data_IF_055414154297
#
_entry.id   IF_055414154297
#
_cell.length_a   1.000
_cell.length_b   1.000
_cell.length_c   1.000
_cell.angle_alpha   90.00
_cell.angle_beta   90.00
_cell.angle_gamma   90.00
#
_symmetry.space_group_name_H-M   'P 1'
#
loop_
_entity.id
_entity.type
_entity.pdbx_description
1 polymer ?
#
# COMPACT_ATOMS: atom_id res chain seq x y z
N UNK A 1 -12.98 -20.68 18.74
CA UNK A 1 -13.53 -21.52 18.74
C UNK A 1 -14.26 -22.14 17.41
N UNK A 2 -13.35 -23.18 16.64
CA UNK A 2 -13.60 -23.46 15.22
C UNK A 2 -14.79 -24.01 14.81
N UNK A 3 -15.36 -23.99 13.76
CA UNK A 3 -16.36 -25.19 12.91
C UNK A 3 -16.03 -26.61 13.40
N UNK A 4 -17.32 -27.53 13.45
CA UNK A 4 -17.31 -29.02 13.08
C UNK A 4 -17.97 -29.78 14.67
N UNK A 5 -19.46 -29.49 14.20
CA UNK A 5 -20.21 -30.87 14.80
C UNK A 5 -21.54 -30.75 14.63
N UNK A 6 -21.67 -31.04 12.84
CA UNK A 6 -22.76 -31.80 12.85
C UNK A 6 -22.70 -32.80 11.14
N UNK A 7 -21.79 -33.84 11.23
CA UNK A 7 -21.78 -34.73 10.29
C UNK A 7 -21.96 -35.81 11.30
N UNK A 8 -22.56 -37.12 10.65
CA UNK A 8 -23.01 -38.32 11.35
C UNK A 8 -24.59 -38.39 12.75
N UNK A 9 -25.02 -38.95 12.51
CA UNK A 9 -25.83 -39.96 11.95
C UNK A 9 -26.60 -40.18 10.77
N UNK A 10 -26.98 -40.91 9.75
CA UNK A 10 -28.01 -41.61 8.60
C UNK A 10 -27.43 -42.94 9.26
N UNK A 11 -27.96 -43.79 9.78
CA UNK A 11 -27.98 -45.70 9.69
C UNK A 11 -29.68 -45.69 10.51
N UNK A 12 -30.47 -46.26 9.66
CA UNK A 12 -30.83 -47.40 9.18
C UNK A 12 -31.01 -48.54 10.28
N UNK A 13 -32.16 -48.32 10.85
CA UNK A 13 -32.59 -50.12 10.91
C UNK A 13 -33.83 -49.24 11.40
N UNK A 14 -35.26 -51.34 10.84
CA UNK A 14 -36.25 -51.14 11.41
C UNK A 14 -36.20 -51.70 12.94
N UNK A 15 -37.68 -51.60 13.10
CA UNK A 15 -38.96 -52.65 13.49
C UNK A 15 -39.52 -52.67 13.93
N UNK A 16 -40.84 -53.40 13.71
CA UNK A 16 -42.09 -53.70 14.42
C UNK A 16 -42.83 -53.19 15.83
N UNK A 17 -44.09 -52.33 15.49
CA UNK A 17 -45.18 -53.03 16.77
C UNK A 17 -46.60 -51.77 16.60
N UNK A 18 -47.10 -52.38 15.84
CA UNK A 18 -48.73 -51.66 16.41
C UNK A 18 -49.41 -52.43 17.81
N UNK A 19 -49.78 -52.28 18.78
CA UNK A 19 -51.13 -52.18 18.70
C UNK A 19 -52.11 -50.80 19.45
N UNK A 20 -53.48 -50.98 18.89
CA UNK A 20 -54.76 -50.57 19.61
C UNK A 20 -55.04 -49.23 19.78
N UNK A 21 -56.09 -49.04 18.83
CA UNK A 21 -57.26 -47.97 18.33
C UNK A 21 -57.47 -47.41 19.77
N UNK A 22 -57.30 -46.51 20.33
CA UNK A 22 -59.04 -45.75 21.00
C UNK A 22 -59.18 -44.60 20.36
N UNK A 23 -60.66 -44.74 19.94
CA UNK A 23 -61.04 -42.95 19.46
C UNK A 23 -61.48 -42.14 20.26
N UNK A 24 -61.42 -41.00 19.52
CA UNK A 24 -62.40 -39.53 20.22
C UNK A 24 -61.28 -38.41 20.94
N UNK A 25 -61.20 -37.58 20.02
CA UNK A 25 -61.99 -36.14 19.86
C UNK A 25 -61.49 -35.46 18.82
N UNK A 26 -61.98 -34.81 18.31
CA UNK A 26 -62.21 -33.64 17.04
C UNK A 26 -60.51 -32.49 17.19
N UNK A 27 -60.02 -32.58 16.49
CA UNK A 27 -59.56 -31.31 15.89
C UNK A 27 -59.77 -30.57 14.43
N UNK A 28 -59.96 -29.69 14.79
CA UNK A 28 -60.78 -28.40 13.83
C UNK A 28 -60.09 -28.56 12.55
N UNK A 29 -60.52 -28.81 11.32
CA UNK A 29 -60.20 -28.76 10.11
C UNK A 29 -59.46 -27.79 9.90
N UNK A 30 -57.94 -27.93 9.50
CA UNK A 30 -57.06 -26.62 9.11
C UNK A 30 -57.54 -25.77 7.87
N UNK A 31 -58.47 -25.03 7.72
CA UNK A 31 -58.40 -23.83 6.87
C UNK A 31 -57.18 -23.37 6.52
N UNK A 32 -56.58 -23.95 5.86
CA UNK A 32 -55.84 -23.27 4.41
C UNK A 32 -56.07 -22.00 3.92
N UNK A 33 -56.17 -20.84 4.90
CA UNK A 33 -55.86 -19.65 4.29
C UNK A 33 -54.89 -19.73 3.31
N UNK A 34 -54.94 -20.00 1.97
CA UNK A 34 -54.54 -19.43 0.52
C UNK A 34 -55.27 -18.26 0.60
N UNK A 35 -54.71 -17.38 0.65
CA UNK A 35 -54.66 -16.20 0.75
C UNK A 35 -54.59 -15.65 -0.98
N UNK A 36 -56.32 -15.90 -1.73
CA UNK A 36 -56.20 -15.30 -2.96
C UNK A 36 -55.75 -14.05 -3.00
N UNK A 37 -54.37 -14.05 -2.99
CA UNK A 37 -53.93 -12.42 -3.72
C UNK A 37 -54.19 -12.31 -5.02
N UNK A 38 -55.19 -11.57 -4.96
CA UNK A 38 -55.20 -11.28 -6.30
C UNK A 38 -54.32 -11.20 -7.24
N UNK A 39 -54.17 -12.08 -8.19
CA UNK A 39 -53.01 -11.96 -8.93
C UNK A 39 -53.23 -10.01 -9.71
N UNK A 40 -52.63 -9.58 -9.05
CA UNK A 40 -52.09 -7.84 -9.32
C UNK A 40 -51.54 -7.64 -10.25
N UNK A 41 -51.96 -7.20 -11.96
CA UNK A 41 -51.46 -7.42 -13.05
C UNK A 41 -49.96 -7.07 -12.85
N UNK A 42 -49.19 -7.65 -13.12
CA UNK A 42 -47.57 -7.64 -12.90
C UNK A 42 -47.71 -6.35 -13.42
N UNK A 43 -47.59 -5.24 -13.67
CA UNK A 43 -47.66 -4.10 -14.31
C UNK A 43 -46.25 -4.32 -14.99
N UNK A 44 -46.28 -3.65 -16.06
CA UNK A 44 -44.53 -3.73 -16.64
C UNK A 44 -43.72 -3.17 -16.15
N UNK A 45 -42.62 -3.86 -16.08
CA UNK A 45 -41.52 -3.23 -15.17
C UNK A 45 -41.43 -1.64 -15.68
N UNK A 46 -41.09 -1.29 -16.88
CA UNK A 46 -41.15 0.18 -17.46
C UNK A 46 -41.60 0.83 -17.05
N UNK A 47 -43.27 0.52 -16.40
CA UNK A 47 -44.04 1.66 -15.98
C UNK A 47 -43.41 2.12 -14.80
N UNK A 48 -42.92 1.81 -13.69
CA UNK A 48 -42.20 1.92 -12.46
C UNK A 48 -40.98 2.21 -12.70
N UNK A 49 -40.39 2.07 -13.76
CA UNK A 49 -39.47 2.64 -13.96
C UNK A 49 -39.72 4.13 -14.54
N UNK A 50 -40.39 4.53 -15.36
CA UNK A 50 -40.94 5.59 -16.15
C UNK A 50 -41.46 6.34 -14.71
N UNK A 51 -42.00 6.11 -13.97
CA UNK A 51 -42.62 6.78 -12.71
C UNK A 51 -41.72 6.86 -11.71
N UNK A 52 -40.30 6.53 -11.53
CA UNK A 52 -39.41 6.47 -10.49
C UNK A 52 -38.46 7.76 -10.97
N UNK A 53 -38.29 7.50 -12.35
CA UNK A 53 -37.73 8.15 -13.24
C UNK A 53 -38.05 9.65 -13.61
N UNK A 54 -39.02 9.46 -13.69
CA UNK A 54 -39.94 10.95 -14.08
C UNK A 54 -40.00 11.69 -12.61
N UNK A 55 -40.06 11.57 -11.28
CA UNK A 55 -39.84 12.19 -10.22
C UNK A 55 -38.73 12.17 -9.68
N UNK A 56 -37.64 11.49 -10.07
CA UNK A 56 -36.18 11.35 -9.61
C UNK A 56 -35.36 12.18 -10.03
N UNK A 57 -35.80 12.64 -12.14
CA UNK A 57 -34.17 13.40 -12.71
C UNK A 57 -34.45 14.70 -11.81
N UNK A 58 -36.16 15.44 -12.18
CA UNK A 58 -36.17 16.83 -11.25
C UNK A 58 -35.14 16.95 -9.93
N UNK A 59 -35.06 15.92 -9.48
CA UNK A 59 -34.74 15.66 -7.75
C UNK A 59 -33.58 15.82 -8.01
N UNK A 60 -32.58 15.11 -8.81
CA UNK A 60 -31.70 15.07 -9.25
C UNK A 60 -30.82 16.33 -9.39
N UNK A 61 -31.72 17.12 -10.47
CA UNK A 61 -31.24 18.33 -10.95
C UNK A 61 -31.21 19.80 -9.37
N UNK A 62 -32.50 19.10 -8.55
CA UNK A 62 -32.36 20.13 -7.72
C UNK A 62 -31.09 20.18 -6.59
N UNK A 63 -30.71 19.08 -6.37
CA UNK A 63 -29.55 18.35 -5.49
C UNK A 63 -28.74 19.41 -6.51
N UNK A 64 -28.30 18.67 -7.26
CA UNK A 64 -26.80 19.08 -8.15
C UNK A 64 -26.74 20.74 -8.07
N UNK A 65 -28.05 20.91 -8.57
CA UNK A 65 -27.57 22.82 -8.65
C UNK A 65 -28.13 23.55 -7.86
N UNK A 66 -28.14 23.04 -6.42
CA UNK A 66 -28.74 23.71 -5.05
C UNK A 66 -30.09 24.49 -5.32
N UNK A 67 -30.72 24.22 -6.16
CA UNK A 67 -32.16 24.80 -6.69
C UNK A 67 -32.78 24.56 -5.56
N UNK A 68 -34.43 25.91 -4.85
CA UNK A 68 -34.96 25.31 -3.92
C UNK A 68 -35.72 24.27 -4.19
N UNK A 69 -36.07 23.18 -2.76
CA UNK A 69 -36.46 21.67 -2.66
C UNK A 69 -37.97 22.07 -3.19
N UNK A 70 -38.35 21.52 -4.37
CA UNK A 70 -39.88 21.23 -5.29
C UNK A 70 -40.10 19.80 -5.20
N UNK A 71 -39.68 18.79 -4.61
CA UNK A 71 -40.05 17.30 -4.44
C UNK A 71 -40.63 16.94 -3.21
N UNK A 72 -41.16 15.90 -3.26
CA UNK A 72 -41.78 15.38 -2.37
C UNK A 72 -40.86 14.32 -2.05
N UNK A 73 -40.07 13.90 -0.90
CA UNK A 73 -39.15 12.87 -0.54
C UNK A 73 -39.90 11.18 -0.62
N UNK A 74 -40.88 11.38 -0.10
CA UNK A 74 -41.91 9.83 0.20
C UNK A 74 -42.29 9.82 -1.01
N UNK A 75 -42.75 10.46 -1.65
CA UNK A 75 -43.36 9.87 -3.27
C UNK A 75 -41.96 9.53 -4.13
N UNK A 76 -41.20 9.93 -4.04
CA UNK A 76 -39.19 9.39 -4.72
C UNK A 76 -39.20 8.54 -4.40
N UNK A 77 -39.26 8.29 -2.94
CA UNK A 77 -38.86 6.40 -2.65
C UNK A 77 -39.74 5.76 -2.28
N UNK A 78 -40.71 5.99 -2.55
CA UNK A 78 -42.30 5.23 -2.91
C UNK A 78 -41.90 4.41 -4.34
N UNK A 79 -41.45 5.63 -5.39
CA UNK A 79 -41.65 5.18 -6.62
C UNK A 79 -40.31 4.22 -7.03
N UNK A 80 -39.33 4.69 -6.48
CA UNK A 80 -38.13 4.27 -6.63
C UNK A 80 -37.91 2.82 -6.01
N UNK A 81 -38.66 2.61 -4.53
CA UNK A 81 -38.62 0.89 -3.71
C UNK A 81 -39.90 0.35 -5.34
N UNK A 82 -40.52 0.97 -5.76
CA UNK A 82 -41.87 0.38 -6.66
C UNK A 82 -40.44 -0.33 -7.78
N UNK A 83 -39.67 0.78 -8.73
CA UNK A 83 -39.34 0.50 -9.63
C UNK A 83 -38.30 -1.08 -9.40
N UNK A 84 -37.44 -1.44 -8.15
CA UNK A 84 -37.31 -2.47 -7.65
C UNK A 84 -37.32 -3.70 -7.56
N UNK A 85 -39.22 -3.31 -7.68
CA UNK A 85 -39.81 -5.16 -7.60
C UNK A 85 -39.85 -6.06 -8.85
N UNK A 86 -38.27 -4.84 -10.03
CA UNK A 86 -37.75 -5.94 -11.11
C UNK A 86 -36.33 -5.52 -11.10
N UNK A 87 -35.16 -6.77 -10.76
CA UNK A 87 -34.33 -6.62 -10.85
C UNK A 87 -33.66 -5.50 -11.66
N UNK A 88 -34.45 -6.39 -13.27
CA UNK A 88 -33.76 -5.38 -14.63
C UNK A 88 -34.41 -3.96 -14.29
N UNK A 89 -35.17 -3.61 -13.90
CA UNK A 89 -35.77 -2.10 -13.80
C UNK A 89 -35.28 -1.19 -12.49
N UNK A 90 -34.42 -1.51 -11.53
CA UNK A 90 -33.78 -1.17 -10.35
C UNK A 90 -32.67 -0.74 -11.06
N UNK A 91 -32.06 -2.00 -11.86
CA UNK A 91 -30.37 -2.04 -12.62
C UNK A 91 -30.47 -0.11 -13.44
N UNK A 92 -31.61 -0.72 -14.17
CA UNK A 92 -31.64 -0.08 -15.26
C UNK A 92 -31.68 1.56 -14.53
N UNK A 93 -32.31 1.64 -13.83
CA UNK A 93 -32.50 3.01 -12.88
C UNK A 93 -31.48 3.80 -12.21
N UNK A 94 -30.43 2.72 -11.96
CA UNK A 94 -29.60 3.84 -10.73
C UNK A 94 -28.37 3.67 -12.12
N UNK A 95 -28.41 3.05 -13.25
CA UNK A 95 -27.59 3.32 -14.74
C UNK A 95 -28.50 4.35 -15.12
N UNK A 96 -29.46 5.15 -15.12
CA UNK A 96 -29.86 6.87 -15.50
C UNK A 96 -29.73 7.31 -14.30
N UNK A 97 -29.55 7.17 -12.88
CA UNK A 97 -29.57 8.13 -12.29
C UNK A 97 -28.21 8.46 -11.96
N UNK A 98 -26.77 7.40 -12.42
CA UNK A 98 -25.44 7.68 -12.71
C UNK A 98 -25.07 8.52 -13.60
N UNK A 99 -25.89 8.33 -15.00
CA UNK A 99 -25.67 8.65 -16.20
C UNK A 99 -26.29 10.40 -15.91
N UNK A 100 -27.15 10.52 -15.10
CA UNK A 100 -27.09 12.31 -15.13
C UNK A 100 -26.50 12.73 -14.11
N UNK A 101 -26.19 12.07 -13.23
CA UNK A 101 -25.07 12.66 -11.99
C UNK A 101 -23.90 13.18 -12.88
N UNK A 102 -23.29 12.20 -13.70
CA UNK A 102 -22.16 12.25 -14.66
C UNK A 102 -22.35 13.94 -15.43
N UNK A 103 -23.23 14.50 -16.04
CA UNK A 103 -23.63 16.08 -16.29
C UNK A 103 -23.14 16.63 -15.60
N UNK A 104 -23.29 17.10 -14.59
CA UNK A 104 -23.01 17.77 -13.12
C UNK A 104 -21.57 17.38 -12.95
N UNK A 105 -21.44 15.95 -12.76
CA UNK A 105 -19.75 15.57 -12.28
C UNK A 105 -18.84 16.63 -13.36
N UNK A 106 -19.20 16.15 -14.49
CA UNK A 106 -18.21 16.44 -15.93
C UNK A 106 -18.40 18.12 -15.58
N UNK A 107 -19.60 18.83 -15.57
CA UNK A 107 -19.34 20.25 -15.34
C UNK A 107 -18.45 20.85 -14.08
N UNK A 108 -18.80 20.23 -13.23
CA UNK A 108 -18.29 20.13 -11.98
C UNK A 108 -16.68 20.83 -12.19
N UNK A 109 -16.09 19.61 -12.83
CA UNK A 109 -14.71 19.10 -12.87
C UNK A 109 -14.24 19.97 -14.25
N UNK A 110 -15.26 20.46 -15.07
CA UNK A 110 -14.65 21.42 -16.14
C UNK A 110 -14.18 22.93 -15.82
N UNK A 111 -15.38 22.89 -14.69
CA UNK A 111 -14.76 24.43 -14.14
C UNK A 111 -13.40 24.42 -13.44
N UNK A 112 -12.94 23.34 -12.99
CA UNK A 112 -11.74 23.63 -11.88
C UNK A 112 -10.68 24.29 -13.35
N UNK A 113 -10.65 23.57 -14.36
CA UNK A 113 -9.92 23.74 -15.72
C UNK A 113 -9.24 25.35 -15.86
N UNK A 114 -10.59 26.04 -16.01
CA UNK A 114 -10.12 27.85 -15.16
C UNK A 114 -9.55 28.21 -14.31
N UNK A 115 -9.19 27.69 -13.54
CA UNK A 115 -8.13 27.57 -12.06
C UNK A 115 -7.01 26.27 -12.45
N UNK A 116 -6.48 26.09 -13.42
CA UNK A 116 -5.45 25.19 -13.20
C UNK A 116 -4.03 25.98 -13.74
N UNK A 117 -4.42 27.21 -14.29
CA UNK A 117 -3.21 28.32 -14.53
C UNK A 117 -2.82 28.94 -13.00
N UNK A 118 -4.01 29.18 -11.91
CA UNK A 118 -3.79 29.46 -10.62
C UNK A 118 -2.61 29.14 -9.58
N UNK A 119 -1.90 29.49 -8.46
CA UNK A 119 -1.62 29.32 -7.99
C UNK A 119 -2.05 27.98 -7.29
N UNK A 120 -1.33 26.76 -6.24
CA UNK A 120 -1.45 25.66 -5.85
C UNK A 120 -2.58 26.54 -4.46
N UNK A 121 -2.18 27.57 -3.68
CA UNK A 121 -2.78 27.70 -2.42
C UNK A 121 -4.22 28.30 -3.48
N UNK A 122 -4.74 28.30 -4.20
CA UNK A 122 -5.97 28.82 -4.69
C UNK A 122 -6.57 27.58 -5.69
N UNK A 123 -5.85 26.44 -6.08
CA UNK A 123 -6.37 25.46 -6.95
C UNK A 123 -6.94 24.46 -5.72
N UNK A 124 -5.89 24.39 -5.02
CA UNK A 124 -6.30 23.11 -3.80
C UNK A 124 -7.45 23.06 -2.71
N UNK A 125 -7.99 24.42 -2.99
CA UNK A 125 -9.29 24.01 -1.89
C UNK A 125 -10.46 24.32 -2.91
N UNK A 126 -9.90 25.03 -4.14
CA UNK A 126 -11.21 24.94 -5.03
C UNK A 126 -11.50 23.27 -5.15
N UNK A 127 -10.84 22.42 -5.41
CA UNK A 127 -10.26 20.72 -5.62
C UNK A 127 -11.35 20.22 -4.46
N UNK A 128 -10.57 20.90 -3.39
CA UNK A 128 -11.10 20.24 -2.01
C UNK A 128 -13.01 20.34 -1.93
N UNK A 129 -13.02 21.46 -2.02
CA UNK A 129 -14.36 22.19 -2.13
C UNK A 129 -15.11 21.07 -3.09
N UNK A 130 -14.63 20.97 -4.66
CA UNK A 130 -15.20 20.54 -5.48
C UNK A 130 -15.68 18.93 -5.10
N UNK A 131 -15.05 18.53 -4.15
CA UNK A 131 -15.39 17.07 -4.20
C UNK A 131 -16.04 16.65 -2.98
N UNK A 132 -16.02 17.77 -1.99
CA UNK A 132 -16.89 17.43 -0.74
C UNK A 132 -18.38 17.93 -0.97
N UNK A 133 -18.58 18.65 -1.97
CA UNK A 133 -19.83 19.31 -2.35
C UNK A 133 -20.57 17.95 -3.18
N UNK A 134 -19.45 17.22 -4.68
CA UNK A 134 -19.94 16.24 -4.91
C UNK A 134 -20.34 15.14 -3.67
N UNK A 135 -19.90 14.70 -2.68
CA UNK A 135 -19.67 13.91 -1.88
C UNK A 135 -21.13 14.30 -1.04
N UNK A 136 -21.63 15.08 -0.72
CA UNK A 136 -22.74 15.82 0.19
C UNK A 136 -23.95 15.84 -1.08
N UNK A 137 -23.85 16.04 -1.82
CA UNK A 137 -25.05 15.78 -3.40
C UNK A 137 -25.16 14.58 -3.42
N UNK A 138 -24.01 13.44 -3.30
CA UNK A 138 -24.50 11.84 -3.73
C UNK A 138 -25.05 11.83 -2.13
N UNK A 139 -24.49 12.21 -0.95
CA UNK A 139 -25.53 11.55 0.19
C UNK A 139 -26.95 11.87 0.48
N UNK A 140 -27.22 13.42 -0.22
CA UNK A 140 -28.69 13.60 -0.50
C UNK A 140 -29.44 13.04 -1.32
N UNK A 141 -28.71 12.58 -2.51
CA UNK A 141 -29.65 11.58 -3.86
C UNK A 141 -29.90 10.44 -3.13
N UNK A 142 -28.83 9.75 -2.18
CA UNK A 142 -28.86 8.65 -1.94
C UNK A 142 -29.50 8.25 -0.79
N UNK A 143 -30.42 9.27 -0.02
CA UNK A 143 -31.04 9.35 0.78
C UNK A 143 -32.46 9.22 0.36
N UNK A 144 -32.74 10.28 -0.99
CA UNK A 144 -34.31 9.98 -1.75
C UNK A 144 -34.22 8.77 -2.42
N UNK A 145 -33.09 8.16 -2.63
CA UNK A 145 -33.45 7.27 -3.76
C UNK A 145 -32.97 5.78 -3.62
N UNK A 146 -33.17 5.37 -1.35
CA UNK A 146 -33.10 4.52 -0.78
C UNK A 146 -31.84 3.14 -0.92
N UNK A 147 -31.19 3.13 -0.16
CA UNK A 147 -29.87 2.39 0.37
C UNK A 147 -29.92 1.12 0.11
N UNK A 148 -30.90 0.74 -0.17
CA UNK A 148 -31.19 -0.80 0.26
C UNK A 148 -31.12 -2.06 -0.81
N UNK A 149 -30.75 -1.48 -1.97
CA UNK A 149 -30.37 -2.19 -3.22
C UNK A 149 -29.30 -2.21 -3.76
N UNK A 150 -28.92 -3.50 -4.01
CA UNK A 150 -27.73 -3.43 -4.71
C UNK A 150 -27.50 -4.14 -6.03
N UNK A 151 -26.88 -3.50 -7.25
CA UNK A 151 -26.35 -4.18 -8.48
C UNK A 151 -24.90 -4.61 -8.16
N UNK A 152 -25.41 -5.98 -8.46
CA UNK A 152 -24.03 -7.15 -7.98
C UNK A 152 -23.62 -6.97 -6.64
N UNK A 153 -23.21 -6.37 -6.05
CA UNK A 153 -22.45 -6.51 -5.27
C UNK A 153 -22.00 -5.10 -4.46
N UNK A 154 -22.72 -3.99 -5.20
CA UNK A 154 -22.83 -2.55 -5.11
C UNK A 154 -23.81 -1.83 -4.73
N UNK A 155 -23.98 -1.11 -3.52
CA UNK A 155 -24.93 -0.03 -3.72
C UNK A 155 -25.09 1.09 -4.48
N UNK A 156 -26.20 1.77 -4.42
CA UNK A 156 -25.94 3.62 -5.36
C UNK A 156 -24.57 4.29 -4.76
N UNK A 157 -24.63 4.16 -3.51
CA UNK A 157 -23.31 5.04 -2.90
C UNK A 157 -21.72 4.36 -3.81
N UNK A 158 -21.95 3.00 -3.74
CA UNK A 158 -20.79 2.65 -4.27
C UNK A 158 -20.25 2.82 -5.56
N UNK A 159 -21.26 3.08 -6.05
CA UNK A 159 -21.38 3.34 -7.83
C UNK A 159 -20.97 4.53 -8.48
N UNK A 160 -22.02 5.57 -7.30
CA UNK A 160 -21.92 7.18 -7.61
C UNK A 160 -20.50 7.34 -6.92
N UNK A 161 -19.71 7.11 -6.00
CA UNK A 161 -18.49 7.57 -5.51
C UNK A 161 -17.06 7.32 -6.25
N UNK A 162 -17.29 6.17 -7.52
CA UNK A 162 -16.50 5.76 -8.68
C UNK A 162 -16.60 7.01 -9.98
N UNK A 163 -17.70 8.21 -10.05
CA UNK A 163 -18.04 8.84 -10.86
C UNK A 163 -16.89 9.83 -11.06
N UNK A 164 -17.02 10.55 -9.97
CA UNK A 164 -15.82 11.55 -9.83
C UNK A 164 -14.45 11.27 -9.79
N UNK A 165 -13.76 10.29 -9.98
CA UNK A 165 -12.63 9.45 -10.60
C UNK A 165 -12.38 9.49 -11.34
N UNK A 166 -13.47 8.86 -12.13
CA UNK A 166 -13.58 8.62 -13.61
C UNK A 166 -13.63 9.95 -14.48
N UNK A 167 -14.47 10.91 -13.79
CA UNK A 167 -14.19 12.16 -14.74
C UNK A 167 -13.43 12.85 -14.69
N UNK A 168 -12.76 12.78 -13.50
CA UNK A 168 -10.97 13.67 -13.18
C UNK A 168 -10.24 13.01 -13.82
N UNK A 169 -10.15 11.70 -14.46
CA UNK A 169 -9.22 10.92 -15.55
C UNK A 169 -9.18 11.47 -16.45
N UNK A 170 -10.83 11.85 -16.99
CA UNK A 170 -10.97 12.18 -18.25
C UNK A 170 -10.56 13.58 -18.45
N UNK A 171 -10.51 14.78 -17.46
CA UNK A 171 -9.70 15.97 -17.44
C UNK A 171 -8.64 16.32 -16.83
N UNK A 172 -7.65 16.08 -18.08
CA UNK A 172 -6.61 15.75 -18.81
C UNK A 172 -5.68 16.97 -17.71
N UNK A 173 -6.50 18.35 -17.97
CA UNK A 173 -5.31 19.75 -17.61
C UNK A 173 -5.47 19.63 -15.98
N UNK A 174 -6.80 19.29 -15.28
CA UNK A 174 -6.91 19.36 -13.53
C UNK A 174 -5.98 18.20 -13.42
N UNK A 175 -6.32 17.35 -13.77
CA UNK A 175 -5.21 15.99 -13.19
C UNK A 175 -4.03 15.76 -13.29
N UNK A 176 -3.20 16.63 -14.55
CA UNK A 176 -2.22 16.60 -14.74
C UNK A 176 -1.88 18.22 -13.80
N UNK A 177 -1.91 18.88 -13.70
CA UNK A 177 -1.85 20.13 -12.83
C UNK A 177 -1.79 19.70 -11.15
N UNK A 178 -2.86 18.56 -10.78
CA UNK A 178 -3.43 18.25 -9.31
C UNK A 178 -2.01 17.27 -9.32
N UNK A 179 -1.65 16.27 -10.47
CA UNK A 179 -0.48 15.51 -10.63
C UNK A 179 0.85 16.18 -10.38
N UNK A 180 1.02 17.19 -11.29
CA UNK A 180 2.54 17.92 -11.37
C UNK A 180 2.15 18.42 -9.50
N UNK A 181 1.31 19.33 -8.95
CA UNK A 181 1.61 19.87 -7.60
C UNK A 181 1.85 18.94 -6.43
N UNK A 182 1.16 17.80 -6.34
CA UNK A 182 2.21 16.52 -5.78
C UNK A 182 3.12 15.96 -5.82
N UNK A 183 4.02 15.66 -7.43
CA UNK A 183 5.00 15.32 -7.04
C UNK A 183 5.85 16.73 -6.69
N UNK A 184 5.76 18.13 -7.40
CA UNK A 184 6.33 19.16 -6.36
C UNK A 184 6.54 19.16 -5.05
N UNK A 185 5.26 18.97 -4.87
CA UNK A 185 5.54 18.64 -3.35
C UNK A 185 6.70 17.41 -2.60
N UNK A 186 6.15 16.00 -3.25
CA UNK A 186 7.22 15.08 -2.63
C UNK A 186 8.89 15.68 -2.87
N UNK A 187 8.67 16.33 -4.33
CA UNK A 187 10.46 16.55 -4.58
C UNK A 187 10.65 17.34 -3.61
N UNK A 188 10.27 19.00 -3.13
CA UNK A 188 10.33 19.50 -1.86
C UNK A 188 10.67 18.78 -0.51
N UNK A 189 9.64 17.58 -0.38
CA UNK A 189 9.81 16.67 0.84
C UNK A 189 11.14 16.41 0.54
N UNK A 190 11.47 15.98 -0.53
CA UNK A 190 12.92 15.20 -0.45
C UNK A 190 13.93 15.80 -0.53
N UNK A 191 13.79 17.09 -0.87
CA UNK A 191 15.09 17.65 -1.39
C UNK A 191 15.29 18.43 0.44
N UNK A 192 14.41 18.98 0.96
CA UNK A 192 14.28 18.63 2.53
C UNK A 192 15.65 17.32 3.33
N UNK A 193 14.85 16.05 2.73
CA UNK A 193 15.58 15.42 3.28
C UNK A 193 16.87 15.08 3.37
N UNK A 194 17.87 15.92 2.54
CA UNK A 194 19.11 16.30 2.36
C UNK A 194 19.83 17.46 2.98
N UNK A 195 18.68 18.49 3.54
CA UNK A 195 19.29 19.32 4.69
C UNK A 195 18.93 19.11 6.22
N UNK A 196 19.04 18.86 7.46
CA UNK A 196 18.31 18.41 8.18
C UNK A 196 17.26 19.29 8.90
N UNK A 197 17.38 20.69 8.48
CA UNK A 197 16.83 21.75 9.40
C UNK A 197 15.20 22.56 8.16
N UNK A 198 15.48 21.74 6.70
CA UNK A 198 14.78 23.04 5.86
C UNK A 198 13.47 22.47 5.09
N UNK A 199 12.67 21.64 5.61
CA UNK A 199 11.39 20.75 5.06
C UNK A 199 9.79 22.51 5.26
N UNK A 200 10.95 22.68 6.29
CA UNK A 200 9.36 23.79 6.53
C UNK A 200 10.09 24.79 6.02
N UNK A 201 11.00 25.50 4.80
CA UNK A 201 11.24 27.03 4.33
C UNK A 201 11.01 26.39 2.89
N UNK A 202 11.56 25.09 2.48
CA UNK A 202 11.67 25.04 1.05
C UNK A 202 9.83 25.21 0.42
N UNK A 203 9.10 24.51 1.12
CA UNK A 203 7.57 24.69 0.78
C UNK A 203 7.37 26.07 0.57
N UNK A 204 7.71 26.90 1.74
CA UNK A 204 7.83 28.60 1.57
C UNK A 204 8.50 29.31 0.67
N UNK A 205 9.57 28.70 -0.21
CA UNK A 205 10.80 29.31 -0.69
C UNK A 205 10.34 29.30 -2.43
N UNK A 206 9.91 28.10 -3.19
CA UNK A 206 9.91 27.84 -3.86
C UNK A 206 8.10 28.41 -4.72
N UNK A 207 7.13 28.20 -3.74
CA UNK A 207 5.41 28.10 -4.21
C UNK A 207 5.04 29.65 -3.54
N UNK A 208 6.14 30.37 -3.09
CA UNK A 208 6.07 31.52 -2.65
C UNK A 208 5.23 31.82 -1.12
N UNK A 209 4.57 30.69 -0.18
CA UNK A 209 3.63 31.07 0.39
C UNK A 209 4.06 29.55 1.67
N UNK A 210 3.53 29.57 2.66
CA UNK A 210 3.18 28.24 3.10
C UNK A 210 2.37 27.73 2.35
N UNK A 211 2.39 26.09 1.81
CA UNK A 211 1.14 25.46 1.74
C UNK A 211 0.68 24.47 2.62
N UNK A 212 0.20 24.93 3.37
CA UNK A 212 -0.77 24.20 4.72
C UNK A 212 -0.61 22.73 4.36
N UNK A 213 -0.22 21.82 5.00
CA UNK A 213 0.17 20.52 5.35
C UNK A 213 -1.25 19.90 5.41
N UNK A 214 -2.11 20.61 6.21
CA UNK A 214 -3.17 20.21 6.51
C UNK A 214 -4.64 20.04 5.58
N UNK A 215 -4.32 20.96 4.37
CA UNK A 215 -5.08 21.16 3.63
C UNK A 215 -4.86 20.26 2.35
N UNK A 216 -3.59 19.71 2.14
CA UNK A 216 -2.99 19.12 1.38
C UNK A 216 -3.40 17.52 2.02
N UNK A 217 -2.89 17.25 3.23
CA UNK A 217 -3.31 16.29 4.22
C UNK A 217 -5.22 15.66 3.95
N UNK A 218 -5.71 16.61 3.72
CA UNK A 218 -7.22 16.68 3.32
C UNK A 218 -8.02 16.03 2.34
N UNK A 219 -7.11 16.59 1.63
CA UNK A 219 -7.37 16.67 -0.15
C UNK A 219 -6.72 14.80 0.03
N UNK A 220 -5.95 14.66 0.54
CA UNK A 220 -4.86 13.47 0.00
C UNK A 220 -6.09 12.32 0.87
N UNK A 221 -6.93 12.82 2.08
CA UNK A 221 -7.56 11.73 2.67
C UNK A 221 -9.02 11.61 2.16
N UNK A 222 -9.21 12.56 1.16
CA UNK A 222 -10.25 12.64 0.34
C UNK A 222 -10.08 11.59 -1.21
N UNK A 223 -8.87 12.40 -1.88
CA UNK A 223 -8.45 11.75 -2.78
C UNK A 223 -7.67 9.60 -2.75
N UNK A 224 -7.98 9.32 -1.49
CA UNK A 224 -7.38 8.06 -0.85
C UNK A 224 -8.14 7.30 -0.02
N UNK A 225 -9.31 7.72 0.33
CA UNK A 225 -10.06 7.29 1.18
C UNK A 225 -10.95 5.88 0.23
N UNK A 226 -11.88 4.99 0.50
CA UNK A 226 -12.46 4.29 0.00
C UNK A 226 -13.13 4.26 -1.46
N UNK A 227 -13.39 5.44 -1.84
CA UNK A 227 -13.81 6.43 -2.79
C UNK A 227 -12.76 6.42 -4.64
N UNK A 228 -11.35 6.08 -3.89
CA UNK A 228 -10.47 6.47 -4.61
C UNK A 228 -9.76 4.83 -5.07
N UNK A 229 -10.09 4.10 -4.53
CA UNK A 229 -8.74 3.09 -4.48
C UNK A 229 -8.86 2.89 -5.49
N UNK A 230 -9.60 2.54 -6.70
CA UNK A 230 -8.82 2.53 -8.02
C UNK A 230 -8.28 3.60 -8.79
N UNK A 231 -8.31 4.57 -8.28
CA UNK A 231 -7.75 6.39 -8.97
C UNK A 231 -5.99 6.19 -8.46
N UNK A 232 -6.02 5.54 -6.82
CA UNK A 232 -4.82 5.33 -6.83
C UNK A 232 -3.60 4.95 -7.90
N UNK A 233 -3.72 3.80 -9.12
CA UNK A 233 -3.10 3.18 -9.89
C UNK A 233 -2.66 4.60 -10.79
N UNK A 234 -3.64 5.60 -10.89
CA UNK A 234 -3.23 6.80 -11.50
C UNK A 234 -1.66 8.11 -10.90
N UNK A 235 -1.95 7.83 -9.42
CA UNK A 235 -0.81 8.95 -9.25
C UNK A 235 0.65 7.34 -8.99
N UNK A 236 0.15 6.46 -8.70
CA UNK A 236 0.97 5.24 -8.39
C UNK A 236 2.64 5.45 -9.35
N UNK A 237 1.72 5.64 -10.84
CA UNK A 237 3.40 5.52 -11.70
C UNK A 237 3.91 6.50 -11.39
N UNK A 238 3.75 7.62 -11.82
CA UNK A 238 4.06 9.26 -11.84
C UNK A 238 4.98 9.42 -10.57
N UNK A 239 4.36 8.80 -9.57
CA UNK A 239 5.10 9.08 -8.35
C UNK A 239 6.22 8.09 -7.77
N UNK A 240 6.43 6.80 -8.51
CA UNK A 240 7.34 6.18 -8.28
C UNK A 240 8.09 6.43 -9.51
N UNK A 241 7.98 6.82 -10.20
CA UNK A 241 8.79 7.58 -11.66
C UNK A 241 9.45 8.37 -10.99
N UNK A 242 8.79 9.44 -10.23
CA UNK A 242 9.83 10.44 -10.01
C UNK A 242 10.39 10.35 -8.92
N UNK A 243 10.43 9.02 -7.92
CA UNK A 243 11.26 9.09 -6.64
C UNK A 243 12.36 8.43 -7.78
N UNK A 244 12.06 7.55 -9.00
CA UNK A 244 13.43 6.94 -9.57
C UNK A 244 14.27 8.34 -10.00
N UNK A 245 13.16 9.05 -10.64
CA UNK A 245 14.08 10.03 -10.99
C UNK A 245 15.03 10.61 -10.15
N UNK A 246 15.23 10.99 -9.50
CA UNK A 246 15.51 12.13 -7.72
C UNK A 246 16.39 11.03 -7.39
N UNK A 247 16.28 9.97 -7.09
CA UNK A 247 17.30 8.82 -6.65
C UNK A 247 18.03 8.47 -7.49
N UNK A 248 17.83 8.56 -8.80
CA UNK A 248 19.09 8.04 -9.66
C UNK A 248 20.08 9.51 -9.89
N UNK A 249 19.71 10.85 -10.33
CA UNK A 249 20.47 11.42 -9.94
C UNK A 249 21.49 11.53 -9.43
N UNK A 250 20.91 11.48 -7.43
CA UNK A 250 21.62 11.12 -6.29
C UNK A 250 22.46 10.12 -6.45
N UNK A 251 22.32 9.15 -7.17
CA UNK A 251 23.34 7.96 -6.86
C UNK A 251 24.48 8.09 -7.96
N UNK A 252 23.98 9.01 -8.98
CA UNK A 252 24.94 9.17 -9.96
C UNK A 252 26.31 9.72 -9.42
N UNK A 253 25.61 11.03 -8.60
CA UNK A 253 26.77 12.67 -8.15
C UNK A 253 27.14 11.57 -7.03
N UNK A 254 26.77 10.74 -6.53
CA UNK A 254 27.82 9.54 -4.96
C UNK A 254 28.78 9.00 -6.07
N UNK A 255 28.47 8.51 -6.66
CA UNK A 255 29.52 7.65 -7.98
C UNK A 255 30.59 8.02 -8.13
N UNK A 256 30.73 10.01 -8.18
CA UNK A 256 31.84 10.59 -8.52
C UNK A 256 32.58 11.09 -7.39
N UNK A 257 31.58 11.01 -6.06
CA UNK A 257 32.20 11.44 -4.73
C UNK A 257 32.77 10.50 -3.64
N UNK A 258 32.97 9.23 -4.26
CA UNK A 258 33.97 8.08 -4.31
C UNK A 258 34.41 7.80 -2.95
N UNK A 259 33.21 8.03 -1.90
CA UNK A 259 33.76 7.53 -0.46
C UNK A 259 32.60 6.56 0.22
N UNK A 260 32.89 4.84 -0.07
CA UNK A 260 31.76 4.25 0.00
C UNK A 260 31.10 3.96 1.23
N UNK A 261 32.15 4.23 2.85
CA UNK A 261 31.55 4.20 3.71
C UNK A 261 29.95 5.56 4.09
N UNK A 262 30.69 6.52 4.10
CA UNK A 262 29.56 7.33 3.10
C UNK A 262 28.58 7.17 2.68
N UNK A 263 28.78 6.45 1.73
CA UNK A 263 27.50 6.37 0.76
C UNK A 263 26.84 5.46 1.57
N UNK A 264 27.35 4.12 2.06
CA UNK A 264 26.72 3.06 2.98
C UNK A 264 25.63 3.93 4.03
N UNK A 265 26.40 5.10 4.91
CA UNK A 265 25.72 5.95 5.62
C UNK A 265 24.58 6.57 5.13
N UNK A 266 24.62 7.23 4.16
CA UNK A 266 23.78 8.10 3.51
C UNK A 266 22.43 6.98 2.99
N UNK A 267 22.90 6.25 2.52
CA UNK A 267 21.78 5.07 1.80
C UNK A 267 21.11 4.75 3.38
N UNK A 268 21.47 4.27 3.89
CA UNK A 268 20.70 3.89 5.20
C UNK A 268 19.63 4.88 5.64
N UNK A 269 20.34 6.32 5.76
CA UNK A 269 19.44 6.98 6.60
C UNK A 269 18.29 7.54 4.92
N UNK A 270 18.24 7.58 3.73
CA UNK A 270 17.28 7.72 2.41
C UNK A 270 16.53 6.49 3.25
N UNK A 271 16.91 5.31 2.90
CA UNK A 271 15.61 4.23 4.09
C UNK A 271 14.85 4.19 4.42
N UNK A 272 15.98 4.68 5.96
CA UNK A 272 14.89 5.05 7.12
C UNK A 272 13.82 6.10 6.89
N UNK A 273 14.46 7.25 6.69
CA UNK A 273 13.54 8.31 6.18
C UNK A 273 12.55 7.86 5.43
N UNK A 274 12.56 7.50 4.03
CA UNK A 274 11.19 7.08 2.37
C UNK A 274 10.67 5.99 3.83
N UNK A 275 11.49 5.33 4.44
CA UNK A 275 10.08 4.29 5.35
C UNK A 275 9.30 4.84 6.22
N UNK A 276 10.14 5.93 7.33
CA UNK A 276 9.18 6.56 7.88
C UNK A 276 8.29 7.82 7.50
N UNK A 277 8.32 8.11 5.76
CA UNK A 277 7.12 8.81 5.68
C UNK A 277 6.43 8.44 5.10
N UNK A 278 6.75 6.74 4.40
CA UNK A 278 5.53 6.15 4.24
C UNK A 278 4.79 5.62 5.13
N UNK A 279 5.20 5.80 6.36
CA UNK A 279 4.40 5.29 7.55
C UNK A 279 3.23 6.89 8.26
N UNK A 280 4.08 8.01 8.34
CA UNK A 280 3.63 9.52 8.71
C UNK A 280 2.51 9.62 8.09
N UNK A 281 2.72 9.30 6.50
CA UNK A 281 1.72 9.92 5.34
C UNK A 281 1.24 8.88 4.86
N UNK A 282 -0.32 8.25 5.46
CA UNK A 282 -1.21 7.25 5.30
C UNK A 282 -1.16 6.88 4.33
N UNK A 283 -0.91 8.23 3.20
CA UNK A 283 -1.16 7.88 1.50
C UNK A 283 -0.45 6.46 1.20
N UNK A 284 0.90 6.34 1.56
CA UNK A 284 1.44 5.29 1.01
C UNK A 284 1.80 4.16 1.46
N UNK A 285 0.58 3.45 2.31
CA UNK A 285 0.35 1.87 2.30
C UNK A 285 0.21 0.87 0.99
N UNK A 286 -0.56 1.23 0.31
CA UNK A 286 -0.48 1.03 -0.98
C UNK A 286 0.85 1.18 -2.27
N UNK A 287 1.53 2.49 -1.63
CA UNK A 287 2.38 2.20 -2.94
C UNK A 287 3.88 1.98 -2.33
N UNK A 288 4.13 1.89 -0.69
CA UNK A 288 5.18 1.29 -0.30
C UNK A 288 6.10 0.29 -0.48
N UNK A 289 5.57 -0.82 -0.40
CA UNK A 289 6.04 -2.01 -1.52
C UNK A 289 7.28 -1.64 -2.65
N UNK A 290 6.36 -0.78 -3.52
CA UNK A 290 6.67 -0.99 -5.03
C UNK A 290 7.97 0.36 -4.83
N UNK A 291 7.30 1.44 -3.81
CA UNK A 291 8.29 2.68 -3.84
C UNK A 291 9.46 2.07 -2.84
N UNK A 292 9.42 1.54 -1.98
CA UNK A 292 11.11 1.11 -1.26
C UNK A 292 11.52 -0.32 -2.38
N UNK A 293 11.02 -0.72 -3.17
CA UNK A 293 11.77 -1.68 -4.07
C UNK A 293 12.29 -1.15 -4.91
N UNK A 294 11.98 -0.12 -5.88
CA UNK A 294 12.51 1.31 -6.75
C UNK A 294 13.46 1.95 -5.98
N UNK A 295 13.52 1.83 -4.76
CA UNK A 295 14.61 3.11 -4.31
C UNK A 295 15.87 2.54 -3.56
N UNK A 296 15.46 0.93 -3.51
CA UNK A 296 16.45 0.08 -2.72
C UNK A 296 17.31 -0.49 -4.21
N UNK A 297 16.34 -0.70 -5.18
CA UNK A 297 17.11 -0.95 -6.43
C UNK A 297 18.54 0.24 -7.08
N UNK A 298 17.86 1.08 -7.25
CA UNK A 298 18.61 2.37 -7.66
C UNK A 298 19.74 2.54 -6.76
N UNK A 299 19.74 2.61 -5.50
CA UNK A 299 20.53 3.23 -4.34
C UNK A 299 22.09 1.88 -4.37
N UNK A 300 21.45 0.95 -4.18
CA UNK A 300 22.26 -0.25 -4.41
C UNK A 300 22.43 -1.70 -5.07
N UNK A 301 21.20 -2.23 -5.19
CA UNK A 301 21.16 -3.54 -6.29
C UNK A 301 21.75 -2.87 -7.38
N UNK A 302 21.47 -1.87 -8.16
CA UNK A 302 22.23 -1.25 -9.62
C UNK A 302 23.80 -1.03 -9.24
N UNK A 303 23.95 -0.75 -7.89
CA UNK A 303 25.61 -0.24 -7.38
C UNK A 303 26.32 -1.46 -7.09
N UNK A 304 25.59 -2.39 -6.74
CA UNK A 304 26.37 -3.66 -5.79
C UNK A 304 27.91 -3.92 -6.15
N UNK A 305 28.28 -4.09 -7.81
CA UNK A 305 29.28 -4.42 -8.10
C UNK A 305 29.78 -2.94 -7.52
N UNK A 306 30.18 -2.12 -7.87
CA UNK A 306 31.10 -0.66 -8.06
C UNK A 306 31.42 -0.70 -6.17
N UNK A 307 30.24 -1.16 -5.53
CA UNK A 307 29.98 -1.01 -4.00
C UNK A 307 31.22 -2.00 -3.66
N UNK A 308 31.43 -2.98 -4.11
CA UNK A 308 32.13 -4.21 -3.68
C UNK A 308 33.29 -4.69 -3.87
N UNK A 309 33.71 -3.69 -5.50
CA UNK A 309 34.89 -3.52 -5.81
C UNK A 309 35.58 -2.34 -5.11
N UNK A 310 34.76 -1.41 -5.08
CA UNK A 310 35.56 0.09 -4.11
C UNK A 310 35.76 0.18 -2.84
N UNK A 311 35.01 -0.88 -2.05
CA UNK A 311 34.59 -0.71 -0.82
C UNK A 311 34.45 -1.96 0.02
N UNK A 312 34.81 -3.19 -0.56
CA UNK A 312 34.60 -4.34 0.43
C UNK A 312 36.36 -4.96 0.49
N UNK A 313 36.94 -4.72 -0.05
CA UNK A 313 38.81 -4.97 -0.10
C UNK A 313 39.34 -4.16 0.82
N UNK A 314 39.04 -2.70 0.67
CA UNK A 314 39.41 -1.69 1.74
C UNK A 314 38.78 -1.60 2.99
N UNK A 315 37.08 -2.57 3.51
CA UNK A 315 37.17 -2.36 4.54
C UNK A 315 37.54 -3.47 5.21
N UNK A 316 38.03 -4.62 4.47
CA UNK A 316 38.66 -5.96 5.23
C UNK A 316 40.22 -5.48 5.66
N UNK A 317 40.88 -5.21 4.87
CA UNK A 317 42.28 -4.07 5.16
C UNK A 317 42.41 -3.39 6.51
N UNK A 318 41.02 -2.33 6.13
CA UNK A 318 41.30 -1.33 7.37
C UNK A 318 40.60 -1.35 8.62
N UNK A 319 40.36 -3.08 8.45
CA UNK A 319 39.65 -3.44 9.78
C UNK A 319 38.07 -2.74 10.53
N UNK A 320 37.32 -2.09 8.91
CA UNK A 320 36.42 -0.84 9.49
C UNK A 320 34.91 -2.36 9.82
N UNK A 321 34.76 -2.79 10.86
CA UNK A 321 33.85 -3.77 11.57
C UNK A 321 32.72 -2.73 11.41
N UNK A 322 32.39 -1.26 11.20
CA UNK A 322 31.32 -1.18 11.73
C UNK A 322 30.54 -0.63 10.25
N UNK A 323 31.27 -0.45 8.99
CA UNK A 323 31.08 -0.22 7.38
C UNK A 323 30.93 -1.89 6.83
N UNK A 324 31.40 -2.56 7.53
CA UNK A 324 31.53 -4.38 7.31
C UNK A 324 29.95 -4.76 7.71
N UNK A 325 29.32 -4.09 8.90
CA UNK A 325 28.66 -4.11 9.23
C UNK A 325 27.37 -3.87 8.31
N UNK A 326 27.34 -2.40 8.58
CA UNK A 326 26.50 -1.43 7.36
C UNK A 326 25.85 -2.50 6.75
N UNK A 327 27.22 -2.76 5.42
CA UNK A 327 27.06 -3.37 4.39
C UNK A 327 26.60 -4.63 4.01
N UNK A 328 26.82 -5.39 5.11
CA UNK A 328 26.06 -6.97 5.57
C UNK A 328 24.05 -6.48 5.68
N UNK A 329 24.09 -5.60 6.72
CA UNK A 329 22.78 -5.16 7.10
C UNK A 329 21.78 -5.31 5.88
N UNK A 330 22.38 -3.54 5.28
CA UNK A 330 22.05 -3.45 3.61
C UNK A 330 21.86 -4.54 2.81
N UNK A 331 22.83 -5.33 2.84
CA UNK A 331 22.62 -6.32 1.62
C UNK A 331 21.45 -7.57 1.93
N UNK A 332 21.98 -8.24 2.78
CA UNK A 332 20.79 -9.06 3.76
C UNK A 332 19.52 -8.28 3.89
N UNK A 333 19.24 -7.69 3.98
CA UNK A 333 17.70 -6.84 3.48
C UNK A 333 17.29 -6.71 1.96
N UNK A 334 17.70 -7.01 1.36
CA UNK A 334 18.09 -6.86 -0.38
C UNK A 334 17.99 -7.96 -0.82
N UNK A 335 18.49 -9.31 -0.33
CA UNK A 335 18.75 -10.57 -0.74
C UNK A 335 20.07 -10.27 -1.97
N UNK A 336 20.79 -9.32 -1.56
CA UNK A 336 22.07 -9.18 -2.10
C UNK A 336 23.87 -10.31 -1.30
N UNK A 337 23.37 -11.12 -0.34
CA UNK A 337 24.24 -12.19 0.13
C UNK A 337 25.25 -13.04 -0.76
N UNK A 338 24.17 -13.23 -1.98
CA UNK A 338 25.20 -14.01 -3.18
C UNK A 338 26.33 -13.28 -3.52
N UNK A 339 26.14 -11.77 -3.97
CA UNK A 339 27.03 -11.09 -4.08
C UNK A 339 28.44 -10.76 -3.22
N UNK A 340 27.65 -10.71 -2.19
CA UNK A 340 29.08 -10.57 -0.64
C UNK A 340 29.60 -11.81 -0.40
N UNK A 341 28.94 -12.70 -0.58
CA UNK A 341 29.78 -14.05 -0.36
C UNK A 341 30.80 -14.30 -1.85
N UNK A 342 30.52 -14.34 -2.82
CA UNK A 342 31.28 -14.08 -3.96
C UNK A 342 32.53 -13.06 -4.00
N UNK A 343 32.37 -12.06 -3.32
CA UNK A 343 33.46 -10.90 -2.80
C UNK A 343 34.24 -11.43 -1.86
N UNK A 344 34.18 -12.30 -0.28
CA UNK A 344 34.40 -12.53 0.47
C UNK A 344 35.48 -13.60 -0.27
N UNK A 345 34.95 -14.71 -0.80
CA UNK A 345 35.55 -16.07 -1.62
C UNK A 345 36.35 -15.29 -2.30
N UNK A 346 36.55 -14.17 -3.11
CA UNK A 346 37.56 -13.71 -4.09
C UNK A 346 38.76 -13.24 -2.92
N UNK A 347 38.09 -12.34 -2.09
CA UNK A 347 39.48 -11.77 -1.09
C UNK A 347 39.93 -13.05 -0.15
N UNK A 348 39.41 -13.57 0.27
CA UNK A 348 40.31 -14.50 1.13
C UNK A 348 41.26 -15.07 0.36
N UNK A 349 40.86 -15.93 -1.05
CA UNK A 349 41.85 -16.67 -1.77
C UNK A 349 42.74 -15.72 -2.69
N UNK A 350 42.63 -14.55 -2.87
CA UNK A 350 43.30 -13.60 -3.27
C UNK A 350 44.30 -13.58 -2.15
N UNK A 351 44.45 -12.87 -1.17
CA UNK A 351 44.69 -12.47 0.01
C UNK A 351 45.44 -13.58 0.47
N UNK A 352 44.84 -14.87 0.72
CA UNK A 352 45.88 -15.88 1.43
C UNK A 352 46.65 -16.88 0.22
N UNK A 353 46.72 -16.80 -0.91
CA UNK A 353 47.52 -17.31 -2.34
C UNK A 353 48.49 -15.72 -2.25
N UNK A 354 48.36 -14.53 -1.83
CA UNK A 354 49.32 -13.38 -1.99
C UNK A 354 50.07 -13.41 -0.56
N UNK A 355 49.83 -13.69 0.45
CA UNK A 355 50.32 -14.25 1.93
C UNK A 355 51.38 -15.64 1.55
N UNK A 356 50.71 -16.41 0.88
CA UNK A 356 51.86 -17.74 0.93
C UNK A 356 52.96 -17.61 -0.18
N UNK A 357 52.62 -16.64 -1.03
CA UNK A 357 53.92 -16.47 -2.06
C UNK A 357 55.07 -15.62 -1.35
N UNK A 358 54.38 -14.90 -0.12
CA UNK A 358 55.30 -13.94 0.72
C UNK A 358 55.67 -14.34 2.29
N UNK A 359 55.53 -15.97 2.16
CA UNK A 359 55.65 -16.87 3.42
C UNK A 359 55.17 -16.66 4.59
N UNK A 360 54.08 -15.47 4.52
CA UNK A 360 53.34 -15.17 5.98
C UNK A 360 52.37 -15.64 6.37
N UNK A 361 52.15 -16.05 7.72
CA UNK A 361 51.19 -16.58 8.07
C UNK A 361 49.70 -16.64 8.21
N UNK A 362 48.71 -17.27 7.46
CA UNK A 362 47.43 -17.91 6.82
C UNK A 362 46.40 -17.59 8.39
N UNK A 363 47.39 -18.10 9.62
CA UNK A 363 46.65 -18.56 10.42
C UNK A 363 45.94 -17.19 11.23
N UNK A 364 46.71 -15.48 11.06
CA UNK A 364 46.22 -14.52 11.48
C UNK A 364 44.82 -14.12 10.51
N UNK A 365 45.10 -14.57 8.95
CA UNK A 365 44.28 -13.97 8.17
C UNK A 365 43.13 -14.87 8.75
N UNK A 366 42.91 -16.02 8.79
CA UNK A 366 42.09 -16.76 9.43
C UNK A 366 41.41 -16.56 10.65
N UNK A 367 41.79 -15.99 12.01
CA UNK A 367 41.24 -15.04 12.54
C UNK A 367 40.89 -14.13 13.05
N UNK A 368 41.08 -13.31 11.55
CA UNK A 368 40.27 -11.92 11.45
C UNK A 368 39.37 -11.93 10.70
N UNK A 369 39.13 -13.50 9.52
CA UNK A 369 37.88 -13.51 9.39
C UNK A 369 37.12 -14.18 10.09
N UNK A 370 37.36 -15.59 10.82
CA UNK A 370 36.73 -15.68 12.10
C UNK A 370 35.85 -14.60 12.89
N UNK A 371 36.65 -13.56 13.64
CA UNK A 371 36.25 -12.49 14.46
C UNK A 371 35.20 -11.55 13.40
N UNK A 372 35.23 -11.72 11.92
CA UNK A 372 34.64 -10.48 11.04
C UNK A 372 33.41 -10.90 10.48
N UNK A 373 33.19 -13.08 10.13
CA UNK A 373 31.83 -13.87 10.17
C UNK A 373 31.63 -13.28 11.72
N UNK A 374 31.93 -13.47 13.11
CA UNK A 374 31.02 -13.26 13.80
C UNK A 374 30.39 -12.22 14.78
N UNK A 375 31.05 -11.08 13.87
CA UNK A 375 30.70 -9.83 14.91
C UNK A 375 29.99 -9.08 13.67
N UNK A 376 30.59 -8.86 12.36
CA UNK A 376 29.60 -8.57 11.25
C UNK A 376 28.98 -8.53 10.38
N UNK A 377 29.16 -10.18 10.17
CA UNK A 377 28.02 -10.91 9.79
C UNK A 377 27.02 -11.65 10.19
N UNK A 378 27.06 -11.09 11.70
CA UNK A 378 26.25 -11.53 12.53
C UNK A 378 26.17 -13.40 12.48
N UNK A 379 27.05 -13.75 12.39
CA UNK A 379 26.74 -15.53 12.08
C UNK A 379 26.21 -15.88 11.12
N UNK A 380 26.56 -15.56 10.37
CA UNK A 380 25.62 -15.79 8.55
C UNK A 380 26.14 -17.26 8.34
N UNK A 381 25.49 -18.38 7.94
CA UNK A 381 26.07 -19.90 7.79
C UNK A 381 25.98 -19.93 6.59
N UNK A 382 26.36 -18.66 5.88
CA UNK A 382 26.22 -18.85 4.14
C UNK A 382 27.69 -18.82 4.13
N UNK A 383 28.31 -17.26 4.65
CA UNK A 383 29.05 -16.68 4.62
C UNK A 383 30.24 -17.20 5.27
N UNK A 384 30.09 -17.79 6.52
CA UNK A 384 30.93 -19.03 7.24
C UNK A 384 31.18 -20.05 6.55
N UNK A 385 30.12 -20.46 5.50
CA UNK A 385 30.96 -21.38 4.86
C UNK A 385 31.70 -21.91 4.18
N UNK A 386 31.27 -20.39 2.84
CA UNK A 386 32.34 -19.90 2.02
C UNK A 386 33.92 -19.91 2.54
N UNK A 387 33.62 -19.20 3.77
CA UNK A 387 35.11 -18.89 4.62
C UNK A 387 36.09 -19.98 4.88
N UNK A 388 35.08 -20.89 5.58
CA UNK A 388 36.05 -22.47 5.86
C UNK A 388 36.18 -23.41 4.77
N UNK A 389 34.98 -23.21 3.56
CA UNK A 389 35.62 -24.00 2.62
C UNK A 389 37.17 -23.56 1.93
N UNK A 390 36.76 -21.76 1.31
CA UNK A 390 37.90 -21.16 0.66
C UNK A 390 39.61 -21.25 1.52
N UNK A 391 39.53 -21.87 3.05
CA UNK A 391 40.94 -21.72 3.78
C UNK A 391 41.42 -23.31 3.76
N UNK A 392 40.24 -24.42 3.43
CA UNK A 392 40.59 -25.62 3.26
C UNK A 392 40.90 -25.71 2.18
N UNK A 393 40.38 -25.12 0.65
CA UNK A 393 41.57 -24.98 -0.52
C UNK A 393 42.59 -24.11 -0.78
N UNK A 394 43.28 -23.90 0.50
CA UNK A 394 44.43 -22.96 0.54
C UNK A 394 44.78 -23.89 1.47
N UNK A 395 44.63 -24.73 2.10
CA UNK A 395 45.05 -25.66 2.77
C UNK A 395 45.58 -26.10 3.85
N UNK A 396 44.44 -24.99 4.65
CA UNK A 396 44.46 -25.28 5.99
C UNK A 396 43.37 -25.32 6.37
N UNK A 397 43.42 -27.00 7.47
CA UNK A 397 42.15 -27.46 7.76
C UNK A 397 41.37 -26.28 9.01
N UNK A 398 40.23 -26.01 8.63
CA UNK A 398 39.60 -25.31 9.51
C UNK A 398 39.08 -26.30 10.94
N UNK A 399 40.18 -26.38 11.88
CA UNK A 399 39.62 -27.46 13.08
C UNK A 399 38.51 -26.23 14.01
N UNK A 400 37.32 -27.31 13.77
CA UNK A 400 36.71 -27.35 15.27
C UNK A 400 37.11 -27.24 16.43
N UNK A 401 37.75 -25.92 17.11
CA UNK A 401 38.17 -26.23 17.84
C UNK A 401 37.15 -25.91 18.93
N UNK A 402 37.26 -27.46 20.09
CA UNK A 402 35.74 -27.72 21.16
C UNK A 402 36.01 -26.30 22.50
N UNK A 403 36.67 -25.20 22.23
CA UNK A 403 36.78 -24.27 22.62
C UNK A 403 35.88 -22.82 22.18
N UNK A 404 35.75 -22.67 20.76
CA UNK A 404 35.03 -21.91 20.27
C UNK A 404 33.32 -22.10 20.30
N UNK A 405 32.99 -23.26 20.56
CA UNK A 405 31.95 -24.33 20.86
C UNK A 405 31.27 -23.74 22.15
N UNK A 406 32.66 -23.29 23.17
CA UNK A 406 32.10 -22.75 24.44
C UNK A 406 32.09 -21.49 24.68
N UNK A 407 32.60 -20.85 24.13
CA UNK A 407 32.79 -19.12 23.72
C UNK A 407 31.81 -18.68 23.36
N UNK A 408 30.98 -19.50 22.10
CA UNK A 408 30.36 -19.03 21.17
C UNK A 408 28.77 -18.95 22.26
N UNK A 409 28.48 -20.43 22.50
CA UNK A 409 27.49 -20.49 23.61
C UNK A 409 27.68 -19.72 24.67
N UNK A 410 28.83 -19.04 25.50
CA UNK A 410 28.59 -17.90 26.43
C UNK A 410 28.53 -16.63 25.85
N UNK A 411 28.63 -16.38 24.59
CA UNK A 411 28.30 -14.98 23.55
C UNK A 411 27.05 -15.25 23.81
N UNK A 412 26.40 -16.27 23.02
CA UNK A 412 24.76 -16.26 22.85
C UNK A 412 24.13 -16.19 24.39
N UNK A 413 24.48 -16.62 25.49
CA UNK A 413 23.95 -16.60 26.69
C UNK A 413 23.42 -15.13 26.95
N UNK A 414 24.69 -14.18 26.65
CA UNK A 414 25.12 -12.67 27.28
C UNK A 414 23.72 -11.93 26.53
N UNK A 415 23.84 -12.44 24.86
CA UNK A 415 22.78 -11.38 24.29
C UNK A 415 21.43 -11.94 24.43
N UNK A 416 20.73 -12.91 24.88
CA UNK A 416 19.83 -13.42 25.11
C UNK A 416 19.23 -13.06 26.39
N UNK A 417 19.88 -12.64 27.15
CA UNK A 417 19.81 -11.93 28.84
C UNK A 417 19.90 -10.54 28.78
N UNK A 418 20.25 -9.73 27.59
CA UNK A 418 20.07 -8.72 26.94
C UNK A 418 18.74 -8.19 26.09
N UNK A 419 18.15 -9.37 25.50
CA UNK A 419 17.08 -9.40 24.47
C UNK A 419 15.69 -9.43 25.73
N UNK A 420 15.83 -10.16 26.70
CA UNK A 420 14.54 -10.10 28.07
C UNK A 420 14.77 -9.15 28.99
N UNK A 421 15.90 -8.42 29.35
CA UNK A 421 15.64 -7.70 30.51
C UNK A 421 15.46 -5.78 29.44
N UNK A 422 15.47 -5.33 28.41
CA UNK A 422 14.98 -4.72 27.53
C UNK A 422 13.48 -4.65 26.96
N UNK A 423 12.76 -5.74 27.76
CA UNK A 423 11.53 -5.45 27.37
C UNK A 423 10.79 -5.05 29.08
N UNK A 424 11.51 -5.19 30.07
CA UNK A 424 11.00 -4.05 31.01
C UNK A 424 11.58 -3.05 31.55
N UNK A 425 12.01 -1.73 31.18
CA UNK A 425 12.40 -0.47 31.25
C UNK A 425 11.68 0.28 30.28
#
# INVERSE_FOLDING_TARGET
MNLQAINRLITGDHEDNDPANISMKTTPGLRVFKPIIPDMPKRDPKIYLDDAWTKLKPAIRTIFLDEPQDYHCSEIFNAVHKAWWSKSSGEALYKLILEECEIYISAAIHSLELHCDDDPSVFLPLMENCCLEFRRKLQDLCSIAYEGHTVGLKSLWDLGIELFPKHLCLASKVRDKLLSINLDLIRDQRFGLLRSLFCLFIVTARLGKAVDTTQLKNLWYLLHGPWFYKSRLIFKKPFVDCAVEFYSAESLQFKEQSDIPQYLKHVEEILRKEKENCRHLYFYSGFKKSLMEAVERILLRDHVSVILEKGFVKFMDERSHDDLSRMYRLFSKMDLLGQLNDALNSYILQTGQKMLKEDSSLAELKKNIDKICHTCFSEDASLEKTAKQCFKDLGLPWEESETESLQIKRIRFDRLGRLHYGRFL
#
